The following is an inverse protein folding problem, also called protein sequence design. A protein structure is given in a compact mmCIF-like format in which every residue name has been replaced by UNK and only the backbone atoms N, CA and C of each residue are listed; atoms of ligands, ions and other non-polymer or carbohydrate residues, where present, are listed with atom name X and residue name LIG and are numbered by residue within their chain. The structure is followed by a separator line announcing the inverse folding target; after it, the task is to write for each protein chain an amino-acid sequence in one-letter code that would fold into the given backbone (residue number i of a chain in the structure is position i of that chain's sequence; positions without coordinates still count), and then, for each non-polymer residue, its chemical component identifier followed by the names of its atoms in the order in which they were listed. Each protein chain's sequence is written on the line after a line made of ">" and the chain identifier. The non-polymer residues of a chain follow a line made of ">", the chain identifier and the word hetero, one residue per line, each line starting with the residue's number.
data_IF_788943190032
#
_entry.id   IF_788943190032
#
_cell.length_a   1.000
_cell.length_b   1.000
_cell.length_c   1.000
_cell.angle_alpha   90.00
_cell.angle_beta   90.00
_cell.angle_gamma   90.00
#
_symmetry.space_group_name_H-M   'P 1'
#
loop_
_entity.id
_entity.type
_entity.pdbx_description
1 polymer ?
2 polymer ?
3 non-polymer ?
4 non-polymer ?
5 non-polymer ?
6 non-polymer ?
7 water ?
#
# COMPACT_ATOMS: atom_id res chain seq x y z
N UNK A 1 6.04 18.86 12.55
CA UNK A 1 5.77 18.18 11.25
C UNK A 1 4.22 17.87 11.16
N UNK A 2 3.85 16.63 10.85
CA UNK A 2 2.49 16.22 10.47
C UNK A 2 2.26 14.73 10.95
N UNK A 3 1.14 14.49 11.61
CA UNK A 3 0.77 13.13 11.91
C UNK A 3 -0.77 12.89 11.76
N UNK A 4 -1.21 11.71 11.28
CA UNK A 4 -2.56 11.42 10.89
C UNK A 4 -3.04 10.04 11.26
N UNK A 5 -4.36 9.90 11.49
CA UNK A 5 -5.03 8.56 11.56
C UNK A 5 -6.11 8.49 10.59
N UNK A 6 -6.23 7.37 9.90
CA UNK A 6 -7.37 7.28 8.94
C UNK A 6 -7.89 5.95 8.70
N UNK A 7 -9.16 5.97 8.29
CA UNK A 7 -9.90 4.79 7.88
C UNK A 7 -10.06 4.80 6.38
N UNK A 8 -9.84 3.65 5.74
CA UNK A 8 -10.22 3.52 4.36
C UNK A 8 -11.36 2.49 4.20
N UNK A 9 -12.27 2.75 3.28
CA UNK A 9 -13.33 1.87 2.88
C UNK A 9 -13.32 1.68 1.39
N UNK A 10 -13.60 0.45 0.98
CA UNK A 10 -13.59 0.07 -0.41
C UNK A 10 -14.90 -0.63 -0.59
N UNK A 11 -15.78 -0.05 -1.45
CA UNK A 11 -17.16 -0.64 -1.72
C UNK A 11 -17.24 -1.03 -3.15
N UNK A 12 -17.34 -2.33 -3.46
CA UNK A 12 -17.56 -2.79 -4.81
C UNK A 12 -18.99 -3.28 -5.02
N UNK A 13 -19.65 -2.68 -6.01
CA UNK A 13 -21.05 -2.98 -6.36
C UNK A 13 -20.98 -3.66 -7.63
N UNK A 14 -21.22 -4.97 -7.65
CA UNK A 14 -21.22 -5.78 -8.82
C UNK A 14 -22.63 -5.79 -9.49
N UNK A 15 -23.71 -5.99 -8.72
CA UNK A 15 -25.08 -5.88 -9.29
C UNK A 15 -25.96 -5.37 -8.18
N UNK A 16 -27.22 -5.15 -8.47
CA UNK A 16 -28.28 -4.67 -7.47
C UNK A 16 -28.42 -5.50 -6.18
N UNK A 17 -28.03 -6.75 -6.17
CA UNK A 17 -28.00 -7.41 -4.87
C UNK A 17 -26.64 -7.94 -4.41
N UNK A 18 -25.59 -7.53 -5.05
CA UNK A 18 -24.23 -8.04 -4.64
C UNK A 18 -23.29 -6.93 -4.52
N UNK A 19 -22.87 -6.63 -3.31
CA UNK A 19 -21.88 -5.71 -3.06
C UNK A 19 -20.87 -6.25 -2.01
N UNK A 20 -19.70 -5.62 -2.01
CA UNK A 20 -18.63 -6.01 -1.11
C UNK A 20 -18.04 -4.77 -0.48
N UNK A 21 -17.94 -4.81 0.87
CA UNK A 21 -17.33 -3.87 1.79
C UNK A 21 -16.05 -4.49 2.43
N UNK A 22 -14.97 -3.68 2.46
CA UNK A 22 -13.67 -3.91 3.15
C UNK A 22 -13.13 -2.61 3.64
N UNK A 23 -12.32 -2.67 4.66
CA UNK A 23 -11.63 -1.45 5.16
C UNK A 23 -10.65 -1.77 6.27
N UNK A 24 -10.02 -0.69 6.76
CA UNK A 24 -8.70 -0.80 7.45
C UNK A 24 -8.31 0.49 8.11
N UNK A 25 -7.56 0.49 9.21
CA UNK A 25 -7.19 1.74 9.88
C UNK A 25 -5.70 1.89 9.79
N UNK A 26 -5.25 3.13 9.63
CA UNK A 26 -3.88 3.44 9.33
C UNK A 26 -3.31 4.63 10.15
N UNK A 27 -2.08 4.47 10.61
CA UNK A 27 -1.28 5.56 11.25
C UNK A 27 -0.32 5.95 10.22
N UNK A 28 -0.66 7.01 9.50
CA UNK A 28 0.09 7.39 8.32
C UNK A 28 0.16 6.20 7.49
N UNK A 29 1.34 5.63 7.24
CA UNK A 29 1.37 4.56 6.28
C UNK A 29 1.52 3.21 6.95
N UNK A 30 1.39 3.17 8.28
CA UNK A 30 1.43 1.94 9.00
C UNK A 30 0.02 1.46 9.25
N UNK A 31 -0.26 0.23 8.88
CA UNK A 31 -1.60 -0.29 9.17
C UNK A 31 -1.67 -0.72 10.60
N UNK A 32 -2.71 -0.28 11.27
CA UNK A 32 -2.99 -0.59 12.71
C UNK A 32 -4.30 -1.34 12.90
N UNK A 33 -5.18 -1.34 11.90
CA UNK A 33 -6.43 -1.96 12.13
C UNK A 33 -6.89 -2.73 10.91
N UNK A 34 -7.56 -3.83 11.19
CA UNK A 34 -8.35 -4.50 10.17
C UNK A 34 -9.82 -4.38 10.45
N UNK A 35 -10.60 -4.90 9.52
CA UNK A 35 -12.08 -5.06 9.69
C UNK A 35 -12.50 -6.43 9.21
N UNK A 36 -13.20 -7.15 10.03
CA UNK A 36 -13.63 -8.47 9.64
C UNK A 36 -15.05 -8.27 9.08
N UNK A 37 -15.28 -8.37 7.74
CA UNK A 37 -16.62 -8.13 7.16
C UNK A 37 -17.66 -9.16 7.64
N UNK A 38 -17.29 -10.42 7.57
CA UNK A 38 -18.06 -11.50 8.15
C UNK A 38 -18.73 -11.17 9.46
N UNK A 39 -17.99 -10.75 10.48
CA UNK A 39 -18.55 -10.58 11.84
C UNK A 39 -18.83 -9.13 12.15
N UNK A 40 -18.46 -8.23 11.27
CA UNK A 40 -18.58 -6.77 11.56
C UNK A 40 -17.77 -6.24 12.70
N UNK A 41 -16.55 -6.73 12.88
CA UNK A 41 -15.68 -6.33 14.01
C UNK A 41 -14.32 -5.76 13.59
N UNK A 42 -13.72 -5.01 14.50
CA UNK A 42 -12.39 -4.42 14.28
C UNK A 42 -11.37 -5.49 14.52
N UNK A 43 -10.36 -5.59 13.64
CA UNK A 43 -9.22 -6.50 13.90
C UNK A 43 -8.06 -5.65 14.38
N UNK A 44 -7.57 -5.91 15.58
CA UNK A 44 -6.56 -5.03 16.23
C UNK A 44 -5.24 -5.66 15.89
N UNK A 45 -4.44 -5.05 15.01
CA UNK A 45 -3.26 -5.73 14.49
C UNK A 45 -2.08 -5.80 15.42
N UNK A 46 -1.88 -4.81 16.27
CA UNK A 46 -0.74 -4.80 17.15
C UNK A 46 -1.31 -4.80 18.52
N UNK A 47 -0.46 -5.10 19.49
CA UNK A 47 -0.88 -5.19 20.89
C UNK A 47 -1.13 -3.82 21.53
N UNK A 48 -0.82 -2.76 20.80
CA UNK A 48 -1.08 -1.41 21.25
C UNK A 48 -2.15 -0.75 20.44
N UNK A 49 -2.84 -1.52 19.60
CA UNK A 49 -3.81 -0.96 18.55
C UNK A 49 -5.06 -0.43 19.19
N UNK A 50 -5.29 -0.71 20.49
CA UNK A 50 -6.44 -0.05 21.18
C UNK A 50 -6.11 1.28 21.77
N UNK A 51 -4.86 1.66 21.77
CA UNK A 51 -4.55 3.00 22.25
C UNK A 51 -4.85 2.98 23.74
N UNK A 52 -5.39 4.08 24.20
CA UNK A 52 -5.86 4.24 25.57
C UNK A 52 -7.39 4.20 25.58
N UNK A 53 -8.05 3.60 24.61
CA UNK A 53 -9.54 3.55 24.59
C UNK A 53 -10.07 2.29 25.28
N UNK A 54 -11.20 2.46 25.99
CA UNK A 54 -11.82 1.37 26.74
C UNK A 54 -12.51 0.44 25.72
N UNK A 55 -12.72 -0.81 26.05
CA UNK A 55 -13.39 -1.75 25.23
C UNK A 55 -14.82 -1.34 24.97
N UNK A 56 -15.41 -0.62 25.87
CA UNK A 56 -16.76 -0.19 25.71
C UNK A 56 -16.89 0.80 24.56
N UNK A 57 -15.99 1.77 24.53
CA UNK A 57 -16.03 2.77 23.58
C UNK A 57 -15.57 2.24 22.27
N UNK A 58 -14.67 1.20 22.22
CA UNK A 58 -14.36 0.60 20.97
C UNK A 58 -15.56 -0.21 20.45
N UNK A 59 -16.25 -0.90 21.34
CA UNK A 59 -17.42 -1.64 20.98
C UNK A 59 -18.59 -0.74 20.49
N UNK A 60 -18.77 0.40 21.11
CA UNK A 60 -19.61 1.42 20.54
C UNK A 60 -19.16 1.88 19.11
N UNK A 61 -17.84 2.03 18.88
CA UNK A 61 -17.41 2.42 17.59
C UNK A 61 -17.68 1.37 16.55
N UNK A 62 -17.43 0.13 16.90
CA UNK A 62 -17.62 -1.02 16.01
C UNK A 62 -19.10 -1.11 15.63
N UNK A 63 -20.03 -0.90 16.53
CA UNK A 63 -21.47 -0.91 16.18
C UNK A 63 -21.95 0.23 15.30
N UNK A 64 -21.33 1.39 15.46
CA UNK A 64 -21.60 2.53 14.67
C UNK A 64 -21.06 2.30 13.27
N UNK A 65 -19.89 1.69 13.12
CA UNK A 65 -19.46 1.24 11.81
C UNK A 65 -20.37 0.20 11.15
N UNK A 66 -20.92 -0.77 11.90
CA UNK A 66 -21.75 -1.78 11.28
C UNK A 66 -23.01 -1.26 10.64
N UNK A 67 -23.72 -0.43 11.42
CA UNK A 67 -24.83 0.38 10.98
C UNK A 67 -24.54 1.24 9.74
N UNK A 68 -23.37 1.84 9.68
CA UNK A 68 -23.01 2.72 8.58
C UNK A 68 -22.77 1.91 7.33
N UNK A 69 -21.95 0.88 7.39
CA UNK A 69 -21.65 0.10 6.24
C UNK A 69 -22.89 -0.54 5.59
N UNK A 70 -23.83 -1.00 6.41
CA UNK A 70 -24.98 -1.66 5.93
C UNK A 70 -25.87 -0.55 5.36
N UNK A 71 -26.00 0.58 6.07
CA UNK A 71 -26.87 1.65 5.63
C UNK A 71 -26.37 2.35 4.39
N UNK A 72 -25.06 2.55 4.27
CA UNK A 72 -24.58 3.22 3.09
C UNK A 72 -24.74 2.36 1.83
N UNK A 73 -24.34 1.13 1.98
CA UNK A 73 -24.60 0.13 0.98
C UNK A 73 -26.07 -0.03 0.51
N UNK A 74 -27.01 -0.09 1.43
CA UNK A 74 -28.38 -0.24 1.10
C UNK A 74 -28.89 1.05 0.39
N UNK A 75 -28.54 2.25 0.86
CA UNK A 75 -28.91 3.51 0.15
C UNK A 75 -28.32 3.64 -1.21
N UNK A 76 -27.06 3.23 -1.41
CA UNK A 76 -26.51 3.16 -2.76
C UNK A 76 -27.26 2.19 -3.62
N UNK A 77 -27.45 0.99 -3.09
CA UNK A 77 -28.27 0.01 -3.82
C UNK A 77 -29.68 0.49 -4.16
N UNK A 78 -30.34 1.30 -3.31
CA UNK A 78 -31.64 1.83 -3.65
C UNK A 78 -31.60 2.73 -4.88
N UNK A 79 -30.62 3.63 -4.96
CA UNK A 79 -30.48 4.58 -6.11
C UNK A 79 -30.11 3.81 -7.32
N UNK A 80 -29.03 3.04 -7.25
CA UNK A 80 -28.45 2.42 -8.42
C UNK A 80 -29.25 1.31 -8.93
N UNK A 81 -30.03 0.65 -8.10
CA UNK A 81 -30.95 -0.40 -8.74
C UNK A 81 -31.93 0.11 -9.87
N UNK A 82 -32.20 1.40 -9.93
CA UNK A 82 -33.05 2.00 -11.04
C UNK A 82 -32.48 1.98 -12.46
N UNK A 83 -31.25 1.48 -12.61
CA UNK A 83 -30.56 1.33 -13.88
C UNK A 83 -29.38 0.28 -13.84
N UNK A 84 -29.67 -0.96 -14.26
CA UNK A 84 -28.70 -2.02 -14.02
C UNK A 84 -27.46 -1.93 -14.94
N UNK A 85 -27.47 -1.01 -15.92
CA UNK A 85 -26.31 -0.83 -16.76
C UNK A 85 -25.28 0.10 -16.06
N UNK A 86 -25.59 0.68 -14.92
CA UNK A 86 -24.54 1.37 -14.20
C UNK A 86 -23.50 0.36 -13.59
N UNK A 87 -23.76 -0.95 -13.52
CA UNK A 87 -22.91 -1.83 -12.75
C UNK A 87 -21.92 -2.39 -13.69
N UNK A 88 -20.76 -2.82 -13.22
CA UNK A 88 -20.22 -2.66 -11.89
C UNK A 88 -19.62 -1.26 -11.63
N UNK A 89 -19.44 -0.92 -10.36
CA UNK A 89 -18.91 0.42 -9.97
C UNK A 89 -18.28 0.33 -8.59
N UNK A 90 -17.38 1.28 -8.27
CA UNK A 90 -16.61 1.25 -7.06
C UNK A 90 -16.62 2.58 -6.31
N UNK A 91 -16.84 2.58 -4.99
CA UNK A 91 -16.79 3.79 -4.22
C UNK A 91 -15.70 3.58 -3.17
N UNK A 92 -14.81 4.58 -3.07
CA UNK A 92 -13.74 4.56 -2.03
C UNK A 92 -13.90 5.74 -1.07
N UNK A 93 -13.72 5.52 0.22
CA UNK A 93 -13.76 6.57 1.20
C UNK A 93 -12.47 6.55 2.06
N UNK A 94 -11.94 7.75 2.33
CA UNK A 94 -10.84 7.98 3.17
C UNK A 94 -11.25 9.06 4.19
N UNK A 95 -11.27 8.70 5.47
CA UNK A 95 -11.77 9.58 6.49
C UNK A 95 -10.91 9.47 7.72
N UNK A 96 -10.70 10.60 8.35
CA UNK A 96 -9.85 10.74 9.53
C UNK A 96 -9.41 12.15 9.80
N UNK A 97 -8.21 12.30 10.39
CA UNK A 97 -7.74 13.58 10.95
C UNK A 97 -6.24 13.72 10.81
N UNK A 98 -5.78 14.94 10.99
CA UNK A 98 -4.41 15.30 10.81
C UNK A 98 -4.07 16.47 11.72
N UNK A 99 -2.92 16.39 12.35
CA UNK A 99 -2.52 17.39 13.33
C UNK A 99 -1.30 18.05 12.80
N UNK A 100 -1.32 19.38 12.95
CA UNK A 100 -0.19 20.23 12.67
C UNK A 100 0.12 20.95 13.96
N UNK A 101 1.39 20.94 14.40
CA UNK A 101 1.90 21.74 15.55
C UNK A 101 1.19 23.09 15.69
N UNK A 102 0.60 23.31 16.89
CA UNK A 102 -0.04 24.62 17.18
C UNK A 102 -1.41 24.89 16.57
N UNK A 103 -2.03 23.87 15.93
CA UNK A 103 -3.35 24.05 15.27
C UNK A 103 -4.35 23.13 15.92
N UNK A 104 -5.56 23.59 15.75
CA UNK A 104 -6.71 22.73 15.84
C UNK A 104 -6.57 21.52 14.87
N UNK A 105 -7.07 20.34 15.23
CA UNK A 105 -7.01 19.19 14.39
C UNK A 105 -7.89 19.37 13.18
N UNK A 106 -7.39 18.89 12.04
CA UNK A 106 -8.15 19.03 10.85
C UNK A 106 -8.75 17.62 10.47
N UNK A 107 -10.00 17.58 10.07
CA UNK A 107 -10.70 16.33 9.80
C UNK A 107 -10.91 16.28 8.29
N UNK A 108 -11.02 15.05 7.74
CA UNK A 108 -11.29 14.92 6.29
C UNK A 108 -12.17 13.73 6.07
N UNK A 109 -12.94 13.80 4.98
CA UNK A 109 -13.81 12.73 4.58
C UNK A 109 -14.03 12.87 3.06
N UNK A 110 -13.31 12.04 2.34
CA UNK A 110 -13.10 12.18 0.90
C UNK A 110 -13.58 10.91 0.25
N UNK A 111 -14.29 11.09 -0.87
CA UNK A 111 -15.02 10.05 -1.55
C UNK A 111 -14.61 10.04 -2.97
N UNK A 112 -14.38 8.84 -3.51
CA UNK A 112 -14.18 8.65 -4.92
C UNK A 112 -15.21 7.67 -5.47
N UNK A 113 -15.50 7.86 -6.77
CA UNK A 113 -16.33 7.05 -7.50
C UNK A 113 -15.63 6.57 -8.79
N UNK A 114 -15.62 5.26 -9.04
CA UNK A 114 -14.85 4.71 -10.10
C UNK A 114 -13.44 5.29 -10.31
N UNK A 115 -12.73 5.43 -9.22
CA UNK A 115 -11.31 5.86 -9.23
C UNK A 115 -11.00 7.39 -9.37
N UNK A 116 -12.02 8.23 -9.42
CA UNK A 116 -11.92 9.71 -9.43
C UNK A 116 -12.67 10.32 -8.28
N UNK A 117 -12.19 11.46 -7.85
CA UNK A 117 -12.79 12.27 -6.83
C UNK A 117 -14.20 12.53 -7.11
N UNK A 118 -15.06 12.32 -6.17
CA UNK A 118 -16.44 12.59 -6.38
C UNK A 118 -16.80 13.77 -5.44
N UNK A 119 -16.53 13.63 -4.12
CA UNK A 119 -16.99 14.71 -3.19
C UNK A 119 -16.31 14.72 -1.94
N UNK A 120 -16.35 15.82 -1.19
CA UNK A 120 -15.68 15.82 0.09
C UNK A 120 -16.32 16.66 1.16
N UNK A 121 -16.15 16.26 2.43
CA UNK A 121 -16.67 17.01 3.54
C UNK A 121 -15.74 18.10 3.95
N UNK A 122 -16.12 19.34 3.75
CA UNK A 122 -15.15 20.44 3.92
C UNK A 122 -15.26 21.20 5.26
N UNK A 123 -16.34 21.80 5.63
CA UNK A 123 -16.20 22.07 7.16
C UNK A 123 -17.37 21.47 7.93
N UNK A 124 -18.50 22.07 7.64
CA UNK A 124 -19.75 21.50 7.90
C UNK A 124 -20.51 21.29 6.55
N UNK A 125 -19.86 21.38 5.38
CA UNK A 125 -20.54 21.23 4.10
C UNK A 125 -19.90 20.10 3.29
N UNK A 126 -20.76 19.31 2.65
CA UNK A 126 -20.37 18.38 1.64
C UNK A 126 -20.27 19.11 0.34
N UNK A 127 -19.18 18.96 -0.40
CA UNK A 127 -18.81 19.85 -1.54
C UNK A 127 -18.41 18.93 -2.71
N UNK A 128 -19.01 19.12 -3.90
CA UNK A 128 -18.71 18.30 -5.10
C UNK A 128 -17.31 18.64 -5.55
N UNK A 129 -16.54 17.67 -6.03
CA UNK A 129 -15.16 17.92 -6.55
C UNK A 129 -15.19 18.89 -7.70
N UNK A 130 -14.10 19.61 -7.92
CA UNK A 130 -14.06 20.52 -9.13
C UNK A 130 -14.45 19.72 -10.38
N UNK A 131 -15.17 20.32 -11.32
CA UNK A 131 -15.64 19.55 -12.49
C UNK A 131 -16.75 18.59 -12.09
N UNK A 132 -17.54 19.11 -11.15
CA UNK A 132 -18.69 18.47 -10.52
C UNK A 132 -19.69 18.01 -11.57
N UNK A 133 -19.94 16.70 -11.61
CA UNK A 133 -21.02 16.15 -12.43
C UNK A 133 -22.35 16.37 -11.73
N UNK A 134 -23.38 16.10 -12.48
CA UNK A 134 -24.66 15.83 -11.88
C UNK A 134 -24.66 14.90 -10.61
N UNK A 135 -24.02 13.74 -10.71
CA UNK A 135 -24.01 12.77 -9.57
C UNK A 135 -23.56 13.43 -8.27
N UNK A 136 -22.47 14.21 -8.39
CA UNK A 136 -21.83 14.65 -7.20
C UNK A 136 -22.70 15.75 -6.58
N UNK A 137 -23.34 16.56 -7.43
CA UNK A 137 -24.25 17.59 -6.92
C UNK A 137 -25.45 16.93 -6.24
N UNK A 138 -25.96 15.83 -6.79
CA UNK A 138 -27.17 15.21 -6.19
C UNK A 138 -26.88 14.66 -4.85
N UNK A 139 -25.76 13.95 -4.72
CA UNK A 139 -25.40 13.38 -3.41
C UNK A 139 -25.16 14.50 -2.43
N UNK A 140 -24.46 15.58 -2.82
CA UNK A 140 -24.14 16.60 -1.78
C UNK A 140 -25.40 17.28 -1.29
N UNK A 141 -26.31 17.50 -2.24
CA UNK A 141 -27.60 17.99 -1.88
C UNK A 141 -28.32 17.07 -0.85
N UNK A 142 -28.33 15.77 -1.09
CA UNK A 142 -28.92 14.78 -0.17
C UNK A 142 -28.26 14.79 1.16
N UNK A 143 -26.93 14.88 1.15
CA UNK A 143 -26.19 14.99 2.44
C UNK A 143 -26.34 16.35 3.18
N UNK A 144 -26.40 17.43 2.44
CA UNK A 144 -26.45 18.71 3.12
C UNK A 144 -27.84 19.03 3.73
N UNK A 145 -28.91 18.62 3.04
CA UNK A 145 -30.35 18.92 3.40
C UNK A 145 -31.19 17.77 3.91
N UNK A 146 -30.77 16.50 3.83
CA UNK A 146 -31.55 15.42 4.50
C UNK A 146 -30.90 14.14 5.03
N UNK A 147 -29.80 14.30 5.71
CA UNK A 147 -29.26 13.18 6.47
C UNK A 147 -28.40 13.99 7.43
N UNK A 148 -29.05 14.54 8.44
CA UNK A 148 -28.37 15.57 9.26
C UNK A 148 -27.81 14.93 10.52
N UNK A 149 -28.49 13.86 10.97
CA UNK A 149 -27.88 12.85 11.89
C UNK A 149 -26.49 12.42 11.41
N UNK A 150 -26.41 12.20 10.11
CA UNK A 150 -25.23 11.67 9.45
C UNK A 150 -24.03 12.62 9.54
N UNK A 151 -24.21 13.80 8.99
CA UNK A 151 -23.27 14.89 8.97
C UNK A 151 -22.82 15.25 10.37
N UNK A 152 -23.70 15.30 11.33
CA UNK A 152 -23.27 15.58 12.67
C UNK A 152 -22.37 14.48 13.27
N UNK A 153 -22.74 13.21 13.13
CA UNK A 153 -21.89 12.11 13.51
C UNK A 153 -20.50 12.11 12.81
N UNK A 154 -20.53 12.35 11.54
CA UNK A 154 -19.34 12.38 10.79
C UNK A 154 -18.46 13.48 11.31
N UNK A 155 -19.05 14.67 11.50
CA UNK A 155 -18.32 15.82 11.97
C UNK A 155 -17.61 15.44 13.25
N UNK A 156 -18.36 14.85 14.17
CA UNK A 156 -17.80 14.68 15.50
C UNK A 156 -16.74 13.59 15.54
N UNK A 157 -16.93 12.51 14.78
CA UNK A 157 -15.88 11.48 14.58
C UNK A 157 -14.54 11.93 13.99
N UNK A 158 -14.57 12.74 12.94
CA UNK A 158 -13.34 13.18 12.36
C UNK A 158 -12.72 14.38 13.09
N UNK A 159 -13.56 15.25 13.67
CA UNK A 159 -13.06 16.47 14.30
C UNK A 159 -12.67 16.26 15.80
N UNK A 160 -13.26 15.27 16.48
CA UNK A 160 -13.05 15.09 17.91
C UNK A 160 -12.67 13.66 18.35
N UNK A 161 -13.43 12.63 17.96
CA UNK A 161 -12.99 11.24 18.32
C UNK A 161 -11.67 10.84 17.68
N UNK A 162 -11.44 11.25 16.42
CA UNK A 162 -10.22 10.74 15.72
C UNK A 162 -8.94 11.29 16.31
N UNK A 163 -8.87 12.60 16.61
CA UNK A 163 -7.64 13.16 17.12
C UNK A 163 -7.36 12.51 18.50
N UNK A 164 -8.37 12.39 19.29
CA UNK A 164 -8.24 11.81 20.58
C UNK A 164 -7.71 10.43 20.42
N UNK A 165 -8.40 9.61 19.64
CA UNK A 165 -7.87 8.26 19.44
C UNK A 165 -6.46 8.21 18.93
N UNK A 166 -6.21 9.02 17.91
CA UNK A 166 -4.85 9.14 17.33
C UNK A 166 -3.78 9.33 18.37
N UNK A 167 -3.93 10.26 19.31
CA UNK A 167 -2.94 10.55 20.28
C UNK A 167 -2.79 9.49 21.28
N UNK A 168 -3.86 8.82 21.65
CA UNK A 168 -3.74 7.56 22.51
C UNK A 168 -2.91 6.43 21.84
N UNK A 169 -3.07 6.35 20.53
CA UNK A 169 -2.51 5.31 19.71
C UNK A 169 -1.05 5.54 19.57
N UNK A 170 -0.67 6.80 19.40
CA UNK A 170 0.75 7.09 19.29
C UNK A 170 1.47 6.97 20.59
N UNK A 171 0.80 7.44 21.64
CA UNK A 171 1.32 7.19 22.98
C UNK A 171 1.57 5.69 23.28
N UNK A 172 0.58 4.84 23.05
CA UNK A 172 0.71 3.40 23.42
C UNK A 172 1.73 2.61 22.49
N UNK A 173 1.99 3.12 21.23
CA UNK A 173 2.82 2.52 20.26
C UNK A 173 4.09 3.20 20.09
N UNK A 174 4.31 4.21 20.91
CA UNK A 174 5.60 4.92 20.93
C UNK A 174 6.82 3.99 20.64
N UNK A 175 6.98 2.93 21.42
CA UNK A 175 8.19 2.05 21.35
C UNK A 175 8.31 1.45 19.95
N UNK A 176 7.21 0.86 19.50
CA UNK A 176 7.16 0.25 18.21
C UNK A 176 7.32 1.23 16.96
N UNK A 177 6.65 2.36 17.00
CA UNK A 177 6.72 3.27 15.89
C UNK A 177 8.13 3.86 15.69
N UNK A 178 8.83 4.16 16.78
CA UNK A 178 10.19 4.69 16.67
C UNK A 178 11.30 3.66 16.72
N UNK A 179 11.00 2.37 16.66
CA UNK A 179 12.08 1.36 16.67
C UNK A 179 12.95 1.45 15.44
N UNK A 180 14.12 0.76 15.43
CA UNK A 180 15.10 0.77 14.30
C UNK A 180 15.44 -0.66 13.91
N UNK A 181 15.42 -0.94 12.60
CA UNK A 181 15.66 -2.22 12.07
C UNK A 181 16.67 -2.03 10.98
N UNK A 182 17.78 -2.71 11.15
CA UNK A 182 18.91 -2.54 10.25
C UNK A 182 18.69 -3.36 9.00
N UNK A 183 19.02 -2.80 7.84
CA UNK A 183 18.99 -3.52 6.57
C UNK A 183 20.19 -4.35 6.29
N UNK A 184 20.04 -5.34 5.46
CA UNK A 184 21.16 -5.92 4.76
C UNK A 184 21.23 -5.37 3.34
N UNK A 185 22.30 -5.69 2.65
CA UNK A 185 22.43 -5.24 1.27
C UNK A 185 23.17 -6.28 0.53
N UNK A 186 22.97 -6.29 -0.80
CA UNK A 186 23.71 -7.18 -1.70
C UNK A 186 23.71 -6.72 -3.15
N UNK A 187 24.63 -7.23 -3.96
CA UNK A 187 24.72 -6.79 -5.32
C UNK A 187 24.29 -7.94 -6.25
N UNK A 188 23.95 -7.59 -7.49
CA UNK A 188 23.71 -8.55 -8.51
C UNK A 188 23.90 -7.83 -9.78
N UNK A 189 23.99 -8.63 -10.81
CA UNK A 189 24.21 -8.20 -12.19
C UNK A 189 22.90 -8.39 -12.85
N UNK A 190 22.16 -7.27 -13.06
CA UNK A 190 20.88 -7.28 -13.78
C UNK A 190 21.00 -7.41 -15.31
N UNK A 191 19.89 -7.32 -16.05
CA UNK A 191 19.97 -7.58 -17.53
C UNK A 191 20.77 -6.56 -18.39
N UNK A 192 21.55 -7.09 -19.34
CA UNK A 192 22.47 -6.29 -20.17
C UNK A 192 21.66 -5.16 -20.79
N UNK A 193 22.05 -3.90 -20.59
CA UNK A 193 21.41 -2.81 -21.29
C UNK A 193 21.79 -2.73 -22.77
N UNK A 194 22.99 -3.20 -23.15
CA UNK A 194 23.41 -3.12 -24.52
C UNK A 194 24.76 -3.80 -24.73
N UNK A 195 25.40 -3.51 -25.86
CA UNK A 195 26.74 -4.05 -26.13
C UNK A 195 27.84 -3.42 -25.25
N UNK A 196 28.66 -4.26 -24.59
CA UNK A 196 29.65 -3.84 -23.57
C UNK A 196 29.12 -2.82 -22.57
N UNK A 197 27.91 -3.10 -22.03
CA UNK A 197 27.30 -2.34 -20.94
C UNK A 197 26.95 -3.31 -19.83
N UNK A 198 26.92 -2.80 -18.60
CA UNK A 198 26.55 -3.62 -17.50
C UNK A 198 25.51 -2.88 -16.71
N UNK A 199 24.56 -3.64 -16.11
CA UNK A 199 23.70 -3.05 -15.08
C UNK A 199 24.06 -3.51 -13.69
N UNK A 200 24.51 -2.57 -12.86
CA UNK A 200 24.86 -2.89 -11.55
C UNK A 200 23.66 -2.78 -10.70
N UNK A 201 23.43 -3.78 -9.81
CA UNK A 201 22.37 -3.70 -8.90
C UNK A 201 22.69 -3.81 -7.37
N UNK A 202 22.15 -2.92 -6.59
CA UNK A 202 22.31 -2.89 -5.17
C UNK A 202 20.91 -3.14 -4.50
N UNK A 203 20.70 -4.23 -3.81
CA UNK A 203 19.51 -4.44 -3.07
C UNK A 203 19.73 -4.09 -1.60
N UNK A 204 18.75 -3.40 -1.02
CA UNK A 204 18.69 -3.09 0.37
C UNK A 204 17.35 -3.54 0.92
N UNK A 205 17.37 -4.35 1.99
CA UNK A 205 16.22 -5.04 2.50
C UNK A 205 16.17 -5.18 4.00
N UNK A 206 14.99 -4.99 4.56
CA UNK A 206 14.66 -5.30 5.94
C UNK A 206 14.83 -4.07 6.79
N UNK A 207 14.79 -2.91 6.16
CA UNK A 207 14.93 -1.73 6.92
C UNK A 207 13.65 -1.09 7.45
N UNK A 208 13.72 -0.52 8.67
CA UNK A 208 12.63 0.30 9.24
C UNK A 208 13.28 1.36 10.15
N UNK A 209 12.80 2.60 10.17
CA UNK A 209 11.64 3.15 9.44
C UNK A 209 12.06 3.43 7.97
N UNK A 210 11.15 4.02 7.19
CA UNK A 210 11.15 3.98 5.73
C UNK A 210 12.23 4.84 5.08
N UNK A 211 12.47 6.06 5.58
CA UNK A 211 13.52 6.85 4.95
C UNK A 211 14.94 6.23 4.90
N UNK A 212 15.60 6.36 3.78
CA UNK A 212 16.76 5.55 3.48
C UNK A 212 17.49 6.23 2.38
N UNK A 213 18.80 6.03 2.27
CA UNK A 213 19.59 6.70 1.25
C UNK A 213 20.54 5.66 0.70
N UNK A 214 20.55 5.55 -0.65
CA UNK A 214 21.28 4.58 -1.40
C UNK A 214 21.79 5.28 -2.65
N UNK A 215 23.12 5.31 -2.82
CA UNK A 215 23.73 5.75 -4.08
C UNK A 215 24.87 4.83 -4.46
N UNK A 216 25.04 4.64 -5.78
CA UNK A 216 26.36 4.23 -6.31
C UNK A 216 27.33 5.37 -6.27
N UNK A 217 28.55 5.03 -5.93
CA UNK A 217 29.65 5.93 -5.62
C UNK A 217 30.94 5.48 -6.36
N UNK A 218 31.80 6.40 -6.72
CA UNK A 218 33.27 6.18 -6.87
C UNK A 218 33.97 7.00 -5.82
N UNK A 219 34.37 6.40 -4.69
CA UNK A 219 34.95 7.21 -3.59
C UNK A 219 33.96 8.27 -3.17
N UNK A 220 34.39 9.51 -3.00
CA UNK A 220 33.41 10.60 -2.71
C UNK A 220 32.40 11.05 -3.81
N UNK A 221 32.51 10.55 -5.08
CA UNK A 221 31.74 11.10 -6.22
C UNK A 221 30.53 10.18 -6.40
N UNK A 222 29.40 10.64 -5.94
CA UNK A 222 28.08 10.11 -6.30
C UNK A 222 27.93 9.93 -7.77
N UNK A 223 27.46 8.77 -8.22
CA UNK A 223 27.29 8.52 -9.64
C UNK A 223 25.93 9.03 -10.09
N UNK A 224 25.97 10.08 -10.88
CA UNK A 224 24.78 10.83 -11.33
C UNK A 224 23.66 9.89 -11.77
N UNK A 225 24.01 8.92 -12.61
CA UNK A 225 23.03 8.07 -13.34
C UNK A 225 22.32 7.00 -12.50
N UNK A 226 22.43 7.09 -11.16
CA UNK A 226 21.88 6.08 -10.30
C UNK A 226 20.37 6.18 -10.35
N UNK A 227 19.67 5.04 -10.45
CA UNK A 227 18.19 4.96 -10.52
C UNK A 227 17.62 4.23 -9.36
N UNK A 228 16.80 4.91 -8.57
CA UNK A 228 16.24 4.36 -7.38
C UNK A 228 14.94 3.69 -7.80
N UNK A 229 14.73 2.42 -7.47
CA UNK A 229 13.41 1.88 -7.57
C UNK A 229 12.48 2.51 -6.54
N UNK A 230 11.27 2.04 -6.58
CA UNK A 230 10.32 2.25 -5.59
C UNK A 230 10.73 1.40 -4.34
N UNK A 231 10.33 1.88 -3.18
CA UNK A 231 10.54 1.26 -1.91
C UNK A 231 9.32 0.41 -1.70
N UNK A 232 9.56 -0.85 -1.59
CA UNK A 232 8.55 -1.88 -1.61
C UNK A 232 8.49 -2.62 -0.29
N UNK A 233 7.32 -3.09 0.05
CA UNK A 233 7.19 -3.72 1.34
C UNK A 233 7.63 -5.17 1.34
N UNK A 234 8.17 -5.53 2.49
CA UNK A 234 8.32 -6.91 2.87
C UNK A 234 7.14 -7.26 3.81
N UNK A 235 6.91 -8.51 4.03
CA UNK A 235 5.76 -8.94 4.78
C UNK A 235 5.91 -8.92 6.30
N UNK A 236 7.06 -8.47 6.81
CA UNK A 236 7.33 -8.36 8.28
C UNK A 236 7.54 -6.94 8.67
N UNK A 237 6.77 -6.05 8.01
CA UNK A 237 6.65 -4.65 8.37
C UNK A 237 8.01 -3.90 8.13
N UNK A 238 8.80 -4.36 7.17
CA UNK A 238 9.95 -3.63 6.71
C UNK A 238 9.86 -3.33 5.22
N UNK A 239 10.91 -2.72 4.69
CA UNK A 239 10.99 -2.19 3.36
C UNK A 239 12.12 -2.76 2.54
N UNK A 240 12.01 -2.56 1.20
CA UNK A 240 12.92 -3.10 0.24
C UNK A 240 13.19 -2.11 -0.85
N UNK A 241 14.39 -2.09 -1.45
CA UNK A 241 14.73 -1.05 -2.42
C UNK A 241 15.87 -1.49 -3.23
N UNK A 242 15.81 -1.29 -4.53
CA UNK A 242 16.92 -1.58 -5.43
C UNK A 242 17.43 -0.25 -6.00
N UNK A 243 18.71 -0.13 -6.13
CA UNK A 243 19.34 1.01 -6.85
C UNK A 243 20.21 0.48 -7.95
N UNK A 244 20.01 0.99 -9.17
CA UNK A 244 20.77 0.53 -10.30
C UNK A 244 21.57 1.63 -11.00
N UNK A 245 22.52 1.19 -11.82
CA UNK A 245 23.41 2.03 -12.57
C UNK A 245 23.84 1.26 -13.82
N UNK A 246 23.81 1.97 -14.93
CA UNK A 246 24.23 1.51 -16.22
C UNK A 246 25.66 2.03 -16.49
N UNK A 247 26.60 1.09 -16.66
CA UNK A 247 28.01 1.45 -16.84
C UNK A 247 28.63 0.74 -17.97
N UNK A 248 29.64 1.40 -18.53
CA UNK A 248 30.50 0.75 -19.51
C UNK A 248 31.16 -0.47 -18.91
N UNK A 249 31.24 -1.48 -19.75
CA UNK A 249 31.84 -2.70 -19.38
C UNK A 249 33.28 -2.23 -19.28
N UNK A 250 33.82 -2.24 -18.05
CA UNK A 250 35.17 -1.76 -17.88
C UNK A 250 35.25 -0.52 -17.04
N UNK A 251 34.15 0.13 -16.77
CA UNK A 251 34.08 1.20 -15.77
C UNK A 251 33.57 0.71 -14.41
N UNK A 252 33.10 -0.50 -14.34
CA UNK A 252 32.52 -0.99 -13.08
C UNK A 252 33.56 -1.00 -11.95
N UNK A 253 34.80 -1.33 -12.29
CA UNK A 253 35.81 -1.38 -11.29
C UNK A 253 35.98 -0.09 -10.53
N UNK A 254 35.87 -0.16 -9.19
CA UNK A 254 36.05 0.97 -8.36
C UNK A 254 34.77 1.46 -7.86
N UNK A 255 33.64 0.95 -8.38
CA UNK A 255 32.34 1.52 -8.02
C UNK A 255 31.84 0.74 -6.81
N UNK A 256 31.08 1.40 -5.96
CA UNK A 256 30.50 0.81 -4.75
C UNK A 256 29.08 1.33 -4.49
N UNK A 257 28.27 0.49 -3.88
CA UNK A 257 26.99 0.93 -3.39
C UNK A 257 27.17 1.37 -1.98
N UNK A 258 26.66 2.55 -1.62
CA UNK A 258 26.57 2.95 -0.29
C UNK A 258 25.16 3.17 0.32
N UNK A 259 24.90 2.60 1.50
CA UNK A 259 23.66 2.75 2.15
C UNK A 259 23.71 3.60 3.44
N UNK A 260 22.86 4.63 3.59
CA UNK A 260 22.76 5.31 4.94
C UNK A 260 21.37 5.03 5.45
N UNK A 261 21.25 4.65 6.71
CA UNK A 261 19.93 4.47 7.29
C UNK A 261 20.02 4.84 8.74
N UNK A 262 18.93 5.30 9.30
CA UNK A 262 18.94 5.82 10.65
C UNK A 262 19.34 4.75 11.74
N UNK A 263 19.21 3.47 11.41
CA UNK A 263 19.47 2.36 12.32
C UNK A 263 20.97 2.01 12.38
N UNK A 264 21.76 2.57 11.48
CA UNK A 264 23.12 2.21 11.32
C UNK A 264 24.01 3.07 12.16
N UNK A 265 23.52 4.18 12.69
CA UNK A 265 24.33 4.95 13.65
C UNK A 265 25.65 5.38 12.94
N UNK A 266 25.47 6.01 11.75
CA UNK A 266 26.55 6.69 10.99
C UNK A 266 27.53 5.75 10.29
N UNK A 267 27.30 4.44 10.37
CA UNK A 267 28.19 3.39 9.90
C UNK A 267 27.59 2.78 8.62
N UNK A 268 27.89 3.40 7.49
CA UNK A 268 27.15 3.21 6.28
C UNK A 268 27.46 1.84 5.82
N UNK A 269 26.51 1.11 5.16
CA UNK A 269 26.91 -0.12 4.47
C UNK A 269 27.49 0.19 3.09
N UNK A 270 28.65 -0.37 2.79
CA UNK A 270 29.39 -0.14 1.54
C UNK A 270 29.79 -1.44 0.95
N UNK A 271 29.29 -1.63 -0.27
CA UNK A 271 29.54 -2.84 -0.95
C UNK A 271 30.25 -2.49 -2.20
N UNK A 272 31.46 -3.03 -2.45
CA UNK A 272 32.21 -2.84 -3.69
C UNK A 272 31.86 -3.90 -4.75
N UNK A 273 31.83 -3.46 -6.03
CA UNK A 273 31.57 -4.38 -7.12
C UNK A 273 32.82 -5.07 -7.58
N UNK A 274 32.81 -6.40 -7.66
CA UNK A 274 33.33 -7.07 -8.93
C UNK A 274 34.40 -7.84 -8.32
N UNK A 275 35.29 -8.44 -9.12
CA UNK A 275 35.36 -8.70 -10.57
C UNK A 275 34.63 -9.94 -11.13
N UNK A 276 34.02 -10.75 -10.29
CA UNK A 276 33.12 -11.80 -10.76
C UNK A 276 31.86 -11.27 -11.47
N UNK A 277 31.32 -12.17 -12.28
CA UNK A 277 30.07 -11.98 -13.07
C UNK A 277 29.04 -11.04 -12.42
N UNK A 278 28.63 -11.38 -11.20
CA UNK A 278 27.59 -10.68 -10.44
C UNK A 278 28.05 -9.84 -9.26
N UNK A 279 29.22 -9.19 -9.40
CA UNK A 279 29.71 -8.26 -8.38
C UNK A 279 30.42 -8.93 -7.20
N UNK A 280 30.46 -10.26 -7.23
CA UNK A 280 31.27 -10.99 -6.31
C UNK A 280 32.72 -11.11 -6.79
N UNK A 281 33.48 -11.93 -6.06
CA UNK A 281 34.82 -12.40 -6.46
C UNK A 281 34.69 -13.64 -7.34
N UNK B 1 -15.57 6.54 -15.83
CA UNK B 1 -14.94 5.32 -15.40
C UNK B 1 -13.46 5.41 -15.86
N UNK B 2 -12.53 5.26 -14.90
CA UNK B 2 -11.11 5.09 -15.18
C UNK B 2 -10.67 3.65 -14.87
N UNK B 3 -9.83 3.09 -15.71
CA UNK B 3 -9.17 1.81 -15.39
C UNK B 3 -7.70 1.94 -15.46
N UNK B 4 -6.98 1.22 -14.62
CA UNK B 4 -5.56 1.32 -14.57
C UNK B 4 -5.00 -0.07 -14.46
N UNK B 5 -3.98 -0.34 -15.27
CA UNK B 5 -3.25 -1.57 -15.33
C UNK B 5 -2.35 -1.77 -14.15
N UNK B 6 -2.29 -2.98 -13.60
CA UNK B 6 -1.38 -3.21 -12.47
C UNK B 6 0.03 -3.23 -12.83
N UNK B 7 0.79 -2.65 -11.93
CA UNK B 7 2.24 -2.83 -12.00
C UNK B 7 2.53 -4.00 -11.13
N UNK B 8 3.50 -4.81 -11.55
CA UNK B 8 3.86 -6.07 -10.89
C UNK B 8 5.35 -6.23 -10.67
N UNK B 9 5.75 -6.30 -9.40
CA UNK B 9 7.18 -6.39 -9.06
C UNK B 9 7.34 -7.58 -8.18
N UNK B 10 8.29 -8.45 -8.54
CA UNK B 10 8.58 -9.66 -7.83
C UNK B 10 9.97 -9.67 -7.23
N UNK B 11 10.15 -10.16 -6.02
CA UNK B 11 11.47 -10.00 -5.35
C UNK B 11 11.46 -10.90 -4.09
N UNK B 12 12.68 -11.19 -3.61
CA UNK B 12 12.87 -11.99 -2.48
C UNK B 12 13.30 -11.07 -1.34
N UNK B 13 12.85 -11.37 -0.13
CA UNK B 13 13.34 -10.67 1.08
C UNK B 13 14.84 -10.72 1.36
N UNK B 14 15.50 -11.80 0.94
CA UNK B 14 16.90 -11.99 1.24
C UNK B 14 17.54 -12.38 -0.07
N UNK B 15 18.85 -12.16 -0.20
CA UNK B 15 19.52 -12.75 -1.37
C UNK B 15 19.34 -14.27 -1.44
N UNK B 16 19.13 -14.76 -2.64
CA UNK B 16 18.89 -16.15 -2.84
C UNK B 16 20.15 -16.96 -2.61
N UNK B 17 20.09 -17.86 -1.66
CA UNK B 17 21.13 -18.90 -1.53
C UNK B 17 20.41 -20.24 -1.72
N UNK B 18 20.64 -20.91 -2.84
CA UNK B 18 20.11 -22.30 -2.98
C UNK B 18 20.07 -23.16 -1.70
N UNK B 19 18.94 -23.81 -1.43
CA UNK B 19 18.70 -24.52 -0.19
C UNK B 19 18.53 -23.72 1.10
N UNK B 20 18.56 -22.39 1.05
CA UNK B 20 18.15 -21.59 2.20
C UNK B 20 16.70 -21.02 2.02
N UNK B 21 15.87 -21.23 3.05
CA UNK B 21 14.53 -20.74 3.18
C UNK B 21 14.54 -19.19 3.11
N UNK B 22 13.48 -18.68 2.51
CA UNK B 22 13.39 -17.29 2.10
C UNK B 22 11.87 -16.91 1.88
N UNK B 23 11.59 -15.67 1.51
CA UNK B 23 10.24 -15.17 1.24
C UNK B 23 10.20 -14.55 -0.14
N UNK B 24 9.24 -15.00 -0.94
CA UNK B 24 9.10 -14.51 -2.30
C UNK B 24 7.96 -13.55 -2.19
N UNK B 25 8.12 -12.35 -2.80
CA UNK B 25 7.08 -11.30 -2.73
C UNK B 25 6.61 -10.88 -4.06
N UNK B 26 5.36 -10.59 -4.19
CA UNK B 26 4.80 -10.05 -5.44
C UNK B 26 3.89 -8.92 -5.05
N UNK B 27 4.37 -7.71 -5.30
CA UNK B 27 3.70 -6.46 -5.06
C UNK B 27 3.02 -5.99 -6.36
N UNK B 28 1.67 -5.79 -6.30
CA UNK B 28 0.80 -5.42 -7.41
C UNK B 28 0.22 -4.14 -7.05
N UNK B 29 0.53 -3.08 -7.85
CA UNK B 29 0.10 -1.83 -7.52
C UNK B 29 -0.33 -0.94 -8.68
N UNK B 30 -0.97 0.17 -8.28
CA UNK B 30 -1.45 1.18 -9.28
C UNK B 30 -2.65 0.77 -10.06
N UNK B 31 -3.40 -0.25 -9.59
CA UNK B 31 -4.57 -0.80 -10.40
C UNK B 31 -5.96 -0.28 -10.05
N UNK B 32 -6.89 -0.34 -11.00
CA UNK B 32 -8.30 0.03 -10.75
C UNK B 32 -9.15 -0.58 -11.80
N UNK B 33 -10.29 -1.22 -11.43
CA UNK B 33 -10.92 -1.47 -10.16
C UNK B 33 -10.22 -2.56 -9.35
N UNK B 34 -10.71 -2.77 -8.16
CA UNK B 34 -10.02 -3.62 -7.22
C UNK B 34 -10.02 -5.10 -7.40
N UNK B 35 -10.99 -5.65 -8.05
CA UNK B 35 -11.11 -7.05 -8.39
C UNK B 35 -9.90 -7.55 -9.21
N UNK B 36 -9.14 -8.49 -8.66
CA UNK B 36 -7.89 -8.92 -9.29
C UNK B 36 -7.56 -10.34 -8.90
N UNK B 37 -6.83 -11.07 -9.75
CA UNK B 37 -6.46 -12.43 -9.46
C UNK B 37 -4.92 -12.49 -9.45
N UNK B 38 -4.38 -12.86 -8.30
CA UNK B 38 -2.98 -13.07 -8.21
C UNK B 38 -2.62 -14.44 -7.78
N UNK B 39 -1.70 -15.05 -8.55
CA UNK B 39 -0.98 -16.29 -8.12
C UNK B 39 0.57 -16.32 -8.09
N UNK B 40 1.14 -17.02 -7.13
CA UNK B 40 2.54 -17.41 -7.23
C UNK B 40 2.63 -18.83 -7.76
N UNK B 41 3.46 -18.98 -8.77
CA UNK B 41 3.73 -20.25 -9.42
C UNK B 41 5.07 -20.76 -8.91
N UNK B 42 5.17 -22.12 -8.84
CA UNK B 42 6.46 -22.86 -8.83
C UNK B 42 6.55 -23.82 -10.06
N UNK B 43 7.60 -23.70 -10.91
CA UNK B 43 7.51 -24.28 -12.27
C UNK B 43 6.08 -24.19 -12.94
N UNK B 44 5.39 -23.05 -12.88
CA UNK B 44 4.20 -22.89 -13.72
C UNK B 44 2.92 -23.43 -13.08
N UNK B 45 3.05 -24.02 -11.89
CA UNK B 45 1.91 -24.52 -11.10
C UNK B 45 1.73 -23.61 -9.87
N UNK B 46 0.48 -23.33 -9.47
CA UNK B 46 0.25 -22.39 -8.43
C UNK B 46 0.47 -22.96 -7.09
N UNK B 47 1.21 -22.20 -6.29
CA UNK B 47 1.43 -22.48 -4.87
C UNK B 47 0.14 -22.20 -4.06
N UNK B 48 -0.29 -23.10 -3.14
CA UNK B 48 -1.40 -22.75 -2.21
C UNK B 48 -0.77 -22.31 -0.93
N UNK B 49 -1.65 -21.76 -0.09
CA UNK B 49 -1.26 -21.12 1.18
C UNK B 49 -0.43 -19.82 0.90
N UNK B 50 -0.86 -19.03 -0.09
CA UNK B 50 -0.18 -17.74 -0.33
C UNK B 50 -0.94 -16.72 0.55
N UNK B 51 -0.18 -15.87 1.25
CA UNK B 51 -0.77 -14.82 2.03
C UNK B 51 -0.61 -13.47 1.34
N UNK B 52 -1.54 -12.62 1.68
CA UNK B 52 -1.56 -11.28 1.20
C UNK B 52 -1.99 -10.30 2.26
N UNK B 53 -1.49 -9.10 2.08
CA UNK B 53 -1.82 -7.94 2.92
C UNK B 53 -3.24 -7.47 2.62
N UNK B 54 -3.79 -6.72 3.55
CA UNK B 54 -5.15 -6.20 3.38
C UNK B 54 -5.08 -5.20 2.23
N UNK B 55 -6.06 -5.20 1.37
CA UNK B 55 -6.15 -4.27 0.24
C UNK B 55 -6.14 -2.85 0.66
N UNK B 56 -5.34 -2.04 -0.03
CA UNK B 56 -5.26 -0.62 0.20
C UNK B 56 -5.26 0.23 -1.04
N UNK B 57 -5.23 1.53 -0.89
CA UNK B 57 -5.08 2.41 -2.05
C UNK B 57 -4.23 3.66 -1.73
N UNK B 58 -3.59 4.20 -2.80
CA UNK B 58 -2.80 5.37 -2.77
C UNK B 58 -3.58 6.64 -2.84
N UNK B 59 -2.89 7.79 -2.74
CA UNK B 59 -3.42 9.16 -2.86
C UNK B 59 -4.26 9.37 -4.18
N UNK B 60 -3.87 8.69 -5.27
CA UNK B 60 -4.54 8.81 -6.59
C UNK B 60 -5.71 7.80 -6.69
N UNK B 61 -5.96 7.08 -5.56
CA UNK B 61 -7.03 6.13 -5.37
C UNK B 61 -6.81 4.78 -6.04
N UNK B 62 -5.64 4.54 -6.55
CA UNK B 62 -5.37 3.26 -7.23
C UNK B 62 -5.00 2.28 -6.12
N UNK B 63 -5.24 0.98 -6.32
CA UNK B 63 -5.09 -0.02 -5.32
C UNK B 63 -3.69 -0.65 -5.34
N UNK B 64 -3.30 -1.20 -4.23
CA UNK B 64 -2.04 -1.97 -4.12
C UNK B 64 -2.13 -3.06 -3.09
N UNK B 65 -1.28 -4.07 -3.26
CA UNK B 65 -1.16 -5.06 -2.28
C UNK B 65 -0.04 -6.08 -2.54
N UNK B 66 0.30 -6.73 -1.40
CA UNK B 66 1.41 -7.63 -1.32
C UNK B 66 0.95 -9.10 -1.13
N UNK B 67 1.41 -9.94 -2.04
CA UNK B 67 1.26 -11.37 -1.96
C UNK B 67 2.68 -11.90 -1.65
N UNK B 68 2.77 -12.82 -0.71
CA UNK B 68 4.06 -13.39 -0.29
C UNK B 68 4.01 -14.85 0.16
N UNK B 69 5.13 -15.51 0.05
CA UNK B 69 5.15 -16.89 0.60
C UNK B 69 6.52 -17.30 1.09
N UNK B 70 6.55 -18.21 2.07
CA UNK B 70 7.81 -18.96 2.35
C UNK B 70 8.20 -19.84 1.18
N UNK B 71 9.45 -19.77 0.78
CA UNK B 71 9.92 -20.70 -0.28
C UNK B 71 11.41 -20.99 -0.14
N UNK B 72 11.86 -22.00 -0.87
CA UNK B 72 13.24 -22.41 -0.84
C UNK B 72 13.72 -22.57 -2.25
N UNK B 73 14.47 -21.56 -2.75
CA UNK B 73 15.07 -21.62 -4.10
C UNK B 73 16.09 -22.75 -4.24
N UNK B 74 16.16 -23.25 -5.48
CA UNK B 74 17.14 -24.26 -5.94
C UNK B 74 17.60 -23.92 -7.39
N UNK B 75 18.63 -24.59 -7.87
CA UNK B 75 19.26 -24.23 -9.16
C UNK B 75 18.29 -24.34 -10.35
N UNK B 76 17.37 -25.30 -10.24
CA UNK B 76 16.47 -25.60 -11.32
C UNK B 76 15.02 -25.60 -10.83
N UNK B 77 14.69 -24.63 -9.96
CA UNK B 77 13.29 -24.30 -9.68
C UNK B 77 13.09 -22.84 -10.16
N UNK B 78 12.08 -22.64 -11.00
CA UNK B 78 11.63 -21.34 -11.53
C UNK B 78 10.38 -20.83 -10.74
N UNK B 79 10.44 -19.62 -10.24
CA UNK B 79 9.31 -19.02 -9.54
C UNK B 79 8.81 -17.74 -10.30
N UNK B 80 7.50 -17.57 -10.38
CA UNK B 80 6.84 -16.37 -11.00
C UNK B 80 5.49 -16.01 -10.29
N UNK B 81 4.90 -14.90 -10.75
CA UNK B 81 3.68 -14.23 -10.20
C UNK B 81 2.85 -14.03 -11.46
N UNK B 82 1.57 -14.44 -11.40
CA UNK B 82 0.65 -14.42 -12.49
C UNK B 82 -0.50 -13.52 -12.06
N UNK B 83 -0.87 -12.59 -12.91
CA UNK B 83 -1.82 -11.59 -12.52
C UNK B 83 -2.89 -11.51 -13.50
N UNK B 84 -4.13 -11.56 -13.06
CA UNK B 84 -5.21 -11.29 -14.00
C UNK B 84 -6.15 -10.14 -13.52
N UNK B 85 -6.61 -9.34 -14.45
CA UNK B 85 -7.31 -8.06 -14.13
C UNK B 85 -8.04 -7.65 -15.39
N UNK B 86 -9.16 -7.00 -15.26
CA UNK B 86 -9.98 -6.64 -16.47
C UNK B 86 -9.21 -5.75 -17.50
N UNK B 87 -8.24 -4.98 -17.10
CA UNK B 87 -7.39 -4.22 -18.07
C UNK B 87 -6.42 -5.13 -18.90
N UNK B 88 -6.34 -6.44 -18.64
CA UNK B 88 -5.31 -7.29 -19.23
C UNK B 88 -6.08 -8.24 -20.16
N UNK B 89 -5.70 -8.29 -21.42
CA UNK B 89 -6.32 -9.18 -22.39
C UNK B 89 -6.06 -10.65 -22.04
N UNK B 90 -4.87 -10.93 -21.48
CA UNK B 90 -4.54 -12.24 -20.92
C UNK B 90 -3.70 -12.11 -19.63
N UNK B 91 -3.67 -13.19 -18.82
CA UNK B 91 -2.89 -13.10 -17.56
C UNK B 91 -1.46 -12.82 -17.88
N UNK B 92 -0.82 -12.07 -16.99
CA UNK B 92 0.49 -11.53 -17.19
C UNK B 92 1.41 -12.21 -16.20
N UNK B 93 2.50 -12.77 -16.71
CA UNK B 93 3.47 -13.43 -15.84
C UNK B 93 4.78 -12.72 -15.82
N UNK B 94 5.22 -12.44 -14.62
CA UNK B 94 6.49 -11.89 -14.33
C UNK B 94 7.26 -12.91 -13.51
N UNK B 95 8.49 -13.13 -13.93
CA UNK B 95 9.35 -14.18 -13.37
C UNK B 95 10.19 -13.60 -12.31
N UNK B 96 10.40 -14.36 -11.24
CA UNK B 96 11.40 -13.97 -10.23
C UNK B 96 12.73 -14.27 -10.86
N UNK B 97 13.56 -13.29 -11.07
CA UNK B 97 14.86 -13.48 -11.63
C UNK B 97 15.78 -13.00 -10.53
N UNK B 98 16.59 -13.83 -9.93
CA UNK B 98 17.42 -13.30 -8.83
C UNK B 98 18.45 -12.21 -9.29
N UNK B 99 18.75 -12.23 -10.62
CA UNK B 99 19.50 -11.24 -11.45
C UNK B 99 20.94 -11.78 -11.70
#
# INVERSE_FOLDING_TARGET
>A
EHVSFHVIQIFSFVNQSWARGQGSGWLDELQTHGWDSESGTIIFLHNWSKGNFSNEELSDLELLFRFYLFGLTREIQDHASQDYSKYPFEVQVKAGCELHSGKSPEGFFQVAFNGLDLLSFQNTTWVPSPGCGSLAQSVCHLLNHQYEGVTETVYNLIRSTCPRFLLGLLDAGKMYVHRQVKPEAWLSSGPSPGPGRLQLVCHVSGFYPKPVWVMWMRGEQEQQGTQLGDILPNANWTWYLRATLDVADGEAAGLSCRVKHSSLEGQDIILYWGPGSGGGL
>B
MIQRTPKIQVYSRHPAENGKSNFLNCYVSGFHPSDIEVDLLKNGERIEKVEHSDLSFSKDWSFYLLYYTEFTPTEKDEYACRVNHVTLSQPKIVKWDRD
#
